data_IF_437937997046
#
_entry.id   IF_437937997046
#
_cell.length_a   1.000
_cell.length_b   1.000
_cell.length_c   1.000
_cell.angle_alpha   90.00
_cell.angle_beta   90.00
_cell.angle_gamma   90.00
#
_symmetry.space_group_name_H-M   'P 1'
#
loop_
_entity.id
_entity.type
_entity.pdbx_description
1 polymer ?
#
# COMPACT_ATOMS: atom_id res chain seq x y z
N UNK A 1 -17.40 4.79 -4.46
CA UNK A 1 -16.38 4.38 -5.09
C UNK A 1 -15.21 5.54 -5.60
N UNK A 2 -15.86 6.66 -5.75
CA UNK A 2 -14.98 8.06 -5.99
C UNK A 2 -14.23 8.43 -4.71
N UNK A 3 -15.21 8.86 -4.08
CA UNK A 3 -14.20 9.07 -2.42
C UNK A 3 -13.37 8.46 -2.06
N UNK A 4 -13.67 7.06 -1.89
CA UNK A 4 -12.19 6.16 -1.53
C UNK A 4 -11.04 6.00 -2.43
N UNK A 5 -11.47 6.20 -4.18
CA UNK A 5 -10.79 6.35 -5.36
C UNK A 5 -9.67 7.30 -4.62
N UNK A 6 -10.54 8.75 -4.43
CA UNK A 6 -9.79 10.23 -4.09
C UNK A 6 -8.85 9.98 -3.21
N UNK A 7 -9.35 8.94 -2.09
CA UNK A 7 -8.39 8.87 -0.55
C UNK A 7 -7.13 8.38 -1.41
N UNK A 8 -7.50 7.07 -2.16
CA UNK A 8 -6.18 6.22 -2.73
C UNK A 8 -5.10 7.35 -3.10
N UNK A 9 -5.57 8.02 -4.13
CA UNK A 9 -5.07 8.83 -4.87
C UNK A 9 -3.72 10.24 -4.30
N UNK A 10 -4.48 10.35 -3.47
CA UNK A 10 -3.54 11.08 -1.93
C UNK A 10 -3.03 10.24 -1.89
N UNK A 11 -3.28 8.95 -1.35
CA UNK A 11 -1.97 8.21 -0.58
C UNK A 11 -1.05 7.65 -1.79
N UNK A 12 -1.21 7.96 -3.12
CA UNK A 12 -0.24 7.21 -4.31
C UNK A 12 0.26 8.32 -4.17
N UNK A 13 -0.10 9.61 -4.31
CA UNK A 13 0.61 11.21 -4.29
C UNK A 13 1.47 10.99 -3.13
N UNK A 14 1.23 11.15 -2.04
CA UNK A 14 2.52 11.22 -0.55
C UNK A 14 3.44 9.64 -0.80
N UNK A 15 2.92 8.58 -1.41
CA UNK A 15 3.59 7.44 -1.39
C UNK A 15 4.77 7.85 -2.65
N UNK A 16 4.45 8.05 -3.65
CA UNK A 16 5.41 8.18 -4.31
C UNK A 16 6.50 9.71 -3.88
N UNK A 17 6.04 10.57 -3.51
CA UNK A 17 6.94 11.91 -2.98
C UNK A 17 7.26 11.21 -2.01
N UNK A 18 7.35 10.65 -0.99
CA UNK A 18 8.08 9.82 0.28
C UNK A 18 9.14 8.63 -0.22
N UNK A 19 8.72 8.10 -1.39
CA UNK A 19 9.59 6.79 -1.18
C UNK A 19 10.76 6.53 -2.80
N UNK A 20 8.84 6.99 -4.11
CA UNK A 20 9.61 6.73 -5.45
C UNK A 20 10.60 8.06 -5.80
N UNK A 21 10.13 9.18 -5.55
CA UNK A 21 11.01 10.20 -6.08
C UNK A 21 13.01 10.61 -5.20
N UNK A 22 12.31 10.25 -3.62
CA UNK A 22 13.66 10.12 -3.16
C UNK A 22 14.81 8.70 -4.35
N UNK A 23 14.37 7.71 -3.78
CA UNK A 23 15.02 6.50 -4.50
C UNK A 23 15.64 6.83 -5.81
N UNK A 24 14.64 7.77 -6.84
CA UNK A 24 15.21 7.85 -8.37
C UNK A 24 15.30 9.40 -8.88
N UNK A 25 15.04 10.10 -8.01
CA UNK A 25 15.42 11.75 -8.33
C UNK A 25 16.73 12.22 -7.50
N UNK A 26 15.64 12.54 -5.99
CA UNK A 26 16.46 13.55 -5.56
C UNK A 26 17.95 12.79 -4.52
N UNK A 27 17.98 10.66 -4.81
CA UNK A 27 18.75 10.67 -4.36
C UNK A 27 18.36 9.98 -2.85
N UNK A 28 18.76 8.96 -2.17
CA UNK A 28 18.90 8.63 -1.33
C UNK A 28 20.26 8.05 0.01
N UNK A 29 20.31 8.56 0.88
CA UNK A 29 21.86 8.50 1.17
C UNK A 29 21.91 6.95 1.11
N UNK A 30 23.44 6.71 0.92
CA UNK A 30 23.56 5.24 0.00
C UNK A 30 24.44 4.69 1.33
N UNK A 31 24.12 3.13 1.69
CA UNK A 31 24.82 2.57 2.42
C UNK A 31 25.73 1.74 2.05
N UNK A 32 26.96 1.38 2.65
CA UNK A 32 28.01 0.74 2.39
C UNK A 32 28.10 -0.30 2.51
N UNK A 33 27.80 -1.60 1.47
CA UNK A 33 27.65 -3.16 1.61
C UNK A 33 28.77 -4.01 1.41
N UNK A 34 29.69 -4.58 1.83
CA UNK A 34 30.79 -4.90 1.34
C UNK A 34 31.82 -4.23 -0.03
N UNK A 35 31.73 -2.89 0.38
CA UNK A 35 32.47 -2.16 -0.72
C UNK A 35 31.93 -1.38 -1.76
N UNK A 36 30.61 -1.57 -1.72
CA UNK A 36 29.49 -1.37 -2.35
C UNK A 36 28.56 -0.22 -2.44
N UNK A 37 27.78 0.72 -2.70
CA UNK A 37 26.86 1.48 -2.55
C UNK A 37 25.72 1.00 -2.77
N UNK A 38 24.75 1.23 -1.99
CA UNK A 38 23.80 0.84 -2.47
C UNK A 38 22.62 1.62 -1.98
N UNK A 39 21.26 2.00 -2.64
CA UNK A 39 20.43 2.67 -2.09
C UNK A 39 19.43 2.42 -0.34
N UNK A 40 19.64 2.79 0.53
CA UNK A 40 19.03 2.72 1.77
C UNK A 40 18.03 3.21 1.81
N UNK A 41 16.52 2.47 1.38
CA UNK A 41 14.95 2.98 1.45
C UNK A 41 14.49 2.20 2.02
N UNK A 42 15.57 1.37 3.42
CA UNK A 42 14.74 0.64 4.73
C UNK A 42 15.22 2.26 5.27
N UNK A 43 16.33 3.16 5.04
CA UNK A 43 16.21 3.95 6.46
C UNK A 43 15.38 4.96 6.44
N UNK A 44 15.25 5.45 4.46
CA UNK A 44 14.17 6.53 4.58
C UNK A 44 12.94 6.03 5.57
N UNK A 45 12.30 4.56 5.13
CA UNK A 45 11.07 4.62 5.77
C UNK A 45 11.22 4.44 7.46
N UNK A 46 12.24 4.38 8.01
CA UNK A 46 12.45 4.70 9.48
C UNK A 46 11.74 5.88 9.67
N UNK A 47 12.76 7.07 8.78
CA UNK A 47 12.45 8.33 8.78
C UNK A 47 11.34 9.00 8.75
N UNK A 48 10.89 8.22 7.63
CA UNK A 48 8.94 8.80 7.25
C UNK A 48 7.72 8.19 7.96
N UNK A 49 8.22 6.95 8.92
CA UNK A 49 7.09 6.34 9.66
C UNK A 49 7.91 6.67 11.60
N UNK A 50 8.63 7.65 11.63
CA UNK A 50 9.17 8.22 13.04
C UNK A 50 7.97 9.20 13.06
N UNK A 51 7.15 9.42 12.06
CA UNK A 51 5.80 10.84 12.22
C UNK A 51 5.03 9.77 12.44
N UNK A 52 4.51 9.75 13.74
CA UNK A 52 2.58 8.95 13.85
C UNK A 52 1.70 9.71 12.95
N UNK A 53 1.82 10.76 12.46
CA UNK A 53 0.46 11.35 11.95
C UNK A 53 0.83 10.60 10.55
N UNK A 54 1.72 10.62 9.93
CA UNK A 54 2.09 10.03 8.63
C UNK A 54 1.75 8.41 8.91
N UNK A 55 2.11 7.36 9.79
CA UNK A 55 1.81 5.97 10.30
C UNK A 55 0.18 6.18 10.05
N UNK A 56 -0.78 7.29 10.54
CA UNK A 56 -2.34 7.09 10.98
C UNK A 56 -2.81 7.24 9.74
N UNK A 57 -1.85 8.25 8.81
CA UNK A 57 -2.33 8.27 7.51
C UNK A 57 -2.32 7.52 6.60
N UNK A 58 -1.13 6.54 6.21
CA UNK A 58 -0.91 5.74 5.61
C UNK A 58 -1.88 4.71 5.85
N UNK A 59 -2.25 4.43 7.44
CA UNK A 59 -3.41 3.27 7.58
C UNK A 59 -4.68 3.33 7.21
N UNK A 60 -4.91 4.60 7.58
CA UNK A 60 -6.51 5.00 6.86
C UNK A 60 -6.63 4.98 5.73
N UNK A 61 -5.42 5.08 4.73
CA UNK A 61 -5.31 5.10 3.28
C UNK A 61 -5.39 3.70 3.10
N UNK A 62 -4.88 2.42 3.93
CA UNK A 62 -4.74 1.35 3.72
C UNK A 62 -6.23 0.94 4.13
N UNK A 63 -6.88 1.28 5.52
CA UNK A 63 -8.87 0.98 5.33
C UNK A 63 -9.46 1.23 4.08
N UNK A 64 -8.81 2.74 3.04
CA UNK A 64 -9.47 2.82 2.21
C UNK A 64 -9.06 2.00 0.68
N UNK A 65 -8.13 1.27 1.20
CA UNK A 65 -7.71 0.74 -0.06
C UNK A 65 -9.03 -1.04 -0.01
N UNK A 66 -8.91 -1.51 1.33
CA UNK A 66 -9.93 -2.92 1.56
C UNK A 66 -11.07 -2.33 0.98
N UNK A 67 -11.73 -1.33 1.38
CA UNK A 67 -13.42 -0.90 0.81
C UNK A 67 -12.95 -0.92 -0.74
N UNK A 68 -12.03 -0.57 -1.39
CA UNK A 68 -11.83 0.25 -3.07
C UNK A 68 -12.18 -0.99 -3.12
N UNK A 69 -11.24 -1.89 -2.99
CA UNK A 69 -11.04 -3.62 -3.44
C UNK A 69 -12.08 -4.27 -3.53
N UNK A 70 -13.03 -3.90 -2.27
CA UNK A 70 -14.22 -5.07 -1.44
C UNK A 70 -14.90 -4.90 -2.86
N UNK A 71 -15.08 -3.72 -3.74
CA UNK A 71 -16.14 -3.04 -4.16
C UNK A 71 -15.49 -3.15 -6.02
N UNK A 72 -14.51 -2.78 -6.00
CA UNK A 72 -13.91 -2.48 -7.52
C UNK A 72 -13.76 -3.68 -7.75
N UNK A 73 -12.94 -4.56 -7.32
CA UNK A 73 -12.63 -6.04 -7.97
C UNK A 73 -13.74 -7.14 -8.30
N UNK A 74 -15.13 -6.67 -7.55
CA UNK A 74 -16.64 -7.52 -8.20
C UNK A 74 -16.91 -6.58 -9.28
N UNK A 75 -16.91 -5.10 -8.88
CA UNK A 75 -17.55 -4.51 -10.25
C UNK A 75 -16.40 -4.73 -12.25
N UNK A 76 -14.87 -4.93 -11.72
CA UNK A 76 -14.24 -5.02 -12.86
C UNK A 76 -14.57 -6.63 -13.48
N UNK A 77 -14.88 -7.62 -12.84
CA UNK A 77 -15.33 -9.07 -12.93
C UNK A 77 -16.09 -9.12 -14.14
N UNK A 78 -17.70 -8.32 -13.65
CA UNK A 78 -19.10 -8.08 -14.28
C UNK A 78 -18.51 -7.15 -15.36
N UNK A 79 -17.74 -6.15 -15.46
CA UNK A 79 -17.69 -5.34 -16.78
C UNK A 79 -16.99 -6.72 -17.97
N UNK A 80 -16.12 -7.18 -17.30
CA UNK A 80 -15.35 -8.35 -18.39
C UNK A 80 -16.49 -9.07 -19.07
N UNK A 81 -17.46 -9.11 -18.63
CA UNK A 81 -18.50 -10.24 -18.61
C UNK A 81 -18.60 -11.69 -18.03
N UNK A 82 -18.24 -11.74 -16.81
CA UNK A 82 -18.09 -13.03 -16.35
C UNK A 82 -18.77 -12.91 -15.71
N UNK A 83 -20.27 -13.03 -15.75
CA UNK A 83 -21.53 -13.76 -15.68
C UNK A 83 -22.05 -15.20 -15.26
N UNK A 84 -21.30 -16.02 -14.94
CA UNK A 84 -21.80 -17.43 -14.93
C UNK A 84 -22.00 -17.59 -12.75
N UNK A 85 -23.16 -18.21 -12.33
CA UNK A 85 -23.16 -18.02 -10.97
C UNK A 85 -22.32 -18.64 -10.43
N UNK A 86 -21.61 -19.71 -10.90
CA UNK A 86 -20.89 -20.24 -10.27
C UNK A 86 -19.13 -18.94 -9.99
N UNK A 87 -18.61 -18.70 -11.07
CA UNK A 87 -17.61 -17.87 -10.76
C UNK A 87 -17.78 -16.78 -10.04
N UNK A 88 -19.09 -16.20 -10.38
CA UNK A 88 -19.48 -15.21 -9.69
C UNK A 88 -19.04 -15.67 -8.31
N UNK A 89 -19.78 -16.63 -7.69
CA UNK A 89 -19.47 -16.77 -6.45
C UNK A 89 -18.57 -17.34 -5.60
N UNK A 90 -17.40 -17.63 -6.58
CA UNK A 90 -16.09 -17.69 -5.76
C UNK A 90 -14.99 -16.50 -6.38
N UNK A 91 -15.16 -15.32 -7.86
CA UNK A 91 -14.60 -14.38 -7.53
C UNK A 91 -14.72 -13.38 -6.18
N UNK A 92 -16.12 -13.41 -5.96
CA UNK A 92 -16.70 -12.58 -4.54
C UNK A 92 -16.32 -13.27 -3.51
N UNK A 93 -15.96 -14.38 -3.20
CA UNK A 93 -15.36 -14.65 -2.05
C UNK A 93 -13.70 -14.51 -2.18
N UNK A 94 -12.57 -14.90 -3.21
CA UNK A 94 -11.72 -14.60 -3.38
C UNK A 94 -11.16 -13.34 -3.44
N UNK A 95 -12.15 -12.24 -4.01
CA UNK A 95 -12.26 -10.91 -3.96
C UNK A 95 -12.25 -10.02 -2.26
N UNK A 96 -12.82 -10.89 -1.97
CA UNK A 96 -12.95 -9.96 -0.02
C UNK A 96 -12.14 -10.97 0.33
N UNK A 97 -11.49 -12.17 0.08
CA UNK A 97 -10.22 -12.30 0.79
C UNK A 97 -8.85 -11.79 0.79
N UNK A 98 -8.76 -11.07 -0.62
CA UNK A 98 -7.37 -10.34 -1.22
C UNK A 98 -7.70 -9.01 -0.75
N UNK A 99 -8.95 -7.76 -0.97
CA UNK A 99 -9.23 -6.51 -0.07
C UNK A 99 -9.23 -6.81 1.31
N UNK A 100 -8.73 -7.87 2.11
CA UNK A 100 -8.37 -7.88 3.52
C UNK A 100 -6.59 -8.23 3.81
N UNK A 101 -6.31 -8.97 3.08
CA UNK A 101 -5.10 -9.28 3.05
C UNK A 101 -4.02 -8.21 2.17
N UNK A 102 -4.33 -7.80 1.43
CA UNK A 102 -2.94 -6.85 1.05
C UNK A 102 -3.41 -5.79 1.31
N UNK A 103 -4.37 -4.83 1.88
CA UNK A 103 -4.29 -3.93 2.76
C UNK A 103 -3.85 -3.96 4.06
N UNK A 104 -4.27 -5.03 4.73
CA UNK A 104 -3.28 -5.42 6.24
C UNK A 104 -2.03 -5.40 6.01
N UNK A 105 -1.81 -6.40 5.09
CA UNK A 105 -0.12 -6.61 4.55
C UNK A 105 0.48 -4.97 4.53
N UNK A 106 0.14 -4.25 3.94
CA UNK A 106 0.40 -2.94 3.39
C UNK A 106 0.50 -2.16 5.07
N UNK A 107 -0.86 -2.28 6.04
CA UNK A 107 -0.68 -1.28 6.77
C UNK A 107 0.33 -1.89 8.35
N UNK A 108 0.56 -3.29 7.95
CA UNK A 108 2.06 -4.20 9.24
C UNK A 108 2.96 -2.89 8.54
N UNK A 109 3.54 -3.02 7.25
CA UNK A 109 4.72 -2.07 7.17
C UNK A 109 4.73 -0.85 8.14
N UNK A 110 4.42 0.07 7.77
CA UNK A 110 4.13 1.42 8.94
C UNK A 110 4.18 1.29 10.26
N UNK A 111 3.20 0.09 10.68
CA UNK A 111 2.79 -0.17 12.36
C UNK A 111 4.09 -0.72 12.54
N UNK A 112 5.03 -1.78 12.05
CA UNK A 112 5.86 -2.78 12.59
C UNK A 112 6.89 -1.85 12.53
N UNK A 113 7.58 -1.01 11.77
CA UNK A 113 8.52 0.11 11.27
C UNK A 113 7.93 1.15 12.90
N UNK A 114 7.18 1.85 13.18
CA UNK A 114 7.06 2.44 14.52
C UNK A 114 6.58 2.15 15.61
N UNK A 115 6.53 0.59 15.44
CA UNK A 115 6.62 0.13 17.18
C UNK A 115 7.80 -0.87 16.92
N UNK A 116 8.97 -0.23 16.38
CA UNK A 116 10.43 -1.09 16.49
C UNK A 116 9.87 -2.48 16.17
N UNK A 117 9.33 -3.30 15.59
CA UNK A 117 9.54 -4.55 15.24
C UNK A 117 10.51 -5.01 14.78
N UNK A 118 10.94 -4.05 13.70
CA UNK A 118 11.97 -4.54 12.77
C UNK A 118 12.90 -3.17 13.51
N UNK A 119 14.00 -3.80 13.26
CA UNK A 119 15.46 -3.25 13.61
C UNK A 119 16.53 -3.86 12.47
#
# INVERSE_FOLDING_TARGET
MALLGTLLLLFLIFHIKHFWVPSRITGLEPVLIDGKEYHNLYREMLVVFENPIIVVFYVISCISLAYHLAHGFQSAFRTIGINNPKYTTLLESVGYGFSIIVPLAFAMMPISMHLGWVN
#
